data_IF_698761472660
#
_entry.id   IF_698761472660
#
_cell.length_a   1.000
_cell.length_b   1.000
_cell.length_c   1.000
_cell.angle_alpha   90.00
_cell.angle_beta   90.00
_cell.angle_gamma   90.00
#
_symmetry.space_group_name_H-M   'P 1'
#
loop_
_entity.id
_entity.type
_entity.pdbx_description
1 polymer ?
#
# COMPACT_ATOMS: atom_id res chain seq x y z
N UNK A 1 4.50 -5.08 -5.34
CA UNK A 1 4.67 -3.47 -5.14
C UNK A 1 4.01 -3.31 -4.20
N UNK A 2 4.52 -2.24 -3.13
CA UNK A 2 3.96 -1.69 -1.69
C UNK A 2 2.70 -0.85 -2.47
N UNK A 3 1.56 -0.73 -0.91
CA UNK A 3 0.70 -0.27 -1.64
C UNK A 3 -0.14 0.94 -0.54
N UNK A 4 1.10 1.41 0.06
CA UNK A 4 1.12 2.91 1.28
C UNK A 4 -0.50 3.79 1.32
N UNK A 5 -0.02 4.13 -0.01
CA UNK A 5 -1.26 5.75 -0.10
C UNK A 5 -2.35 5.08 -0.64
N UNK A 6 -2.46 3.78 -1.40
CA UNK A 6 -4.09 3.12 -1.27
C UNK A 6 -4.82 2.80 -0.16
N UNK A 7 -3.32 1.88 0.66
CA UNK A 7 -4.20 1.72 2.13
C UNK A 7 -4.17 3.00 3.12
N UNK A 8 -3.56 3.82 2.82
CA UNK A 8 -4.47 5.32 3.92
C UNK A 8 -5.57 5.45 3.03
N UNK A 9 -6.10 5.94 1.92
CA UNK A 9 -7.29 6.11 1.17
C UNK A 9 -8.51 4.80 1.27
N UNK A 10 -8.14 3.67 1.92
CA UNK A 10 -9.11 2.90 2.40
C UNK A 10 -9.15 3.66 3.90
N UNK A 11 -8.06 3.49 4.48
CA UNK A 11 -8.14 3.84 6.28
C UNK A 11 -9.59 4.83 6.03
N UNK A 12 -8.96 6.30 5.47
CA UNK A 12 -10.52 7.12 5.22
C UNK A 12 -11.76 6.83 4.83
N UNK A 13 -11.33 5.67 3.82
CA UNK A 13 -13.25 5.36 3.27
C UNK A 13 -13.80 4.48 4.14
N UNK A 14 -13.13 4.26 5.58
CA UNK A 14 -13.61 3.18 6.47
C UNK A 14 -13.85 4.11 7.77
N UNK A 15 -13.02 4.97 7.98
CA UNK A 15 -13.10 5.78 8.88
C UNK A 15 -13.88 7.31 8.66
N UNK A 16 -14.25 7.66 7.87
CA UNK A 16 -14.78 8.69 7.57
C UNK A 16 -16.42 8.29 7.27
N UNK A 17 -17.57 7.99 8.71
CA UNK A 17 -18.44 8.09 9.24
C UNK A 17 -19.85 9.07 7.73
N UNK A 18 -20.61 7.88 7.46
CA UNK A 18 -21.52 8.99 6.70
C UNK A 18 -21.00 9.75 5.45
N UNK A 19 -20.30 9.37 4.67
CA UNK A 19 -20.16 9.77 3.42
C UNK A 19 -19.28 10.89 2.83
N UNK A 20 -18.19 11.20 3.66
CA UNK A 20 -17.27 12.39 3.32
C UNK A 20 -16.49 12.26 1.89
N UNK A 21 -16.36 12.75 1.34
CA UNK A 21 -15.31 12.73 -0.10
C UNK A 21 -13.94 12.18 0.42
N UNK A 22 -13.18 11.27 -0.33
CA UNK A 22 -11.67 11.04 0.20
C UNK A 22 -10.99 12.27 -0.17
N UNK A 23 -9.96 12.03 0.42
CA UNK A 23 -9.10 13.49 0.15
C UNK A 23 -8.68 13.37 -1.33
N UNK A 24 -8.21 14.32 -1.68
CA UNK A 24 -7.93 14.08 -3.71
C UNK A 24 -7.01 13.49 -3.57
N UNK A 25 -6.07 13.22 -2.60
CA UNK A 25 -4.81 12.40 -2.92
C UNK A 25 -4.72 11.05 -3.22
N UNK A 26 -6.31 10.89 -3.10
CA UNK A 26 -6.93 9.31 -3.43
C UNK A 26 -7.11 8.86 -4.66
N UNK A 27 -7.16 9.86 -5.69
CA UNK A 27 -7.64 9.71 -7.14
C UNK A 27 -6.12 9.54 -7.71
N UNK A 28 -5.71 7.76 -8.44
CA UNK A 28 -4.84 8.14 -8.99
C UNK A 28 -4.46 8.23 -10.22
N UNK A 29 -5.85 8.40 -10.77
CA UNK A 29 -6.36 9.09 -12.17
C UNK A 29 -6.16 10.36 -12.11
N UNK A 30 -5.79 10.99 -11.19
CA UNK A 30 -5.67 12.45 -11.14
C UNK A 30 -3.90 12.35 -10.82
N UNK A 31 -2.97 12.48 -12.19
CA UNK A 31 -1.52 12.29 -11.69
C UNK A 31 -1.09 13.38 -10.55
N UNK A 32 -1.60 14.63 -10.61
CA UNK A 32 -1.32 15.72 -9.91
C UNK A 32 -1.55 15.79 -8.38
N UNK A 33 -3.11 15.24 -8.22
CA UNK A 33 -3.99 15.34 -7.27
C UNK A 33 -3.21 13.75 -6.33
N UNK A 34 -3.02 12.91 -6.73
CA UNK A 34 -1.99 11.70 -6.52
C UNK A 34 -0.95 12.23 -5.65
N UNK A 35 0.12 12.93 -6.55
CA UNK A 35 1.46 13.45 -6.34
C UNK A 35 1.37 14.17 -5.49
N UNK A 36 -0.09 14.86 -4.83
CA UNK A 36 0.55 15.82 -3.99
C UNK A 36 0.39 14.98 -2.15
N UNK A 37 0.46 13.42 -2.40
CA UNK A 37 0.45 12.89 -0.88
C UNK A 37 1.88 12.92 -0.76
N UNK A 38 1.98 13.29 0.78
CA UNK A 38 3.80 13.54 1.03
C UNK A 38 3.75 12.34 2.09
N UNK A 39 4.02 11.41 1.33
CA UNK A 39 4.87 10.50 2.63
C UNK A 39 5.74 10.50 3.32
N UNK A 40 6.09 10.54 4.87
CA UNK A 40 6.96 10.39 5.69
C UNK A 40 7.82 9.27 4.91
N UNK A 41 9.06 9.73 5.12
CA UNK A 41 10.19 8.61 4.92
C UNK A 41 10.76 8.99 6.39
N UNK A 42 11.19 8.30 7.08
CA UNK A 42 12.39 8.07 8.74
C UNK A 42 13.17 6.62 8.59
N UNK A 43 14.31 7.08 8.27
CA UNK A 43 15.37 6.43 8.07
C UNK A 43 15.94 6.00 9.11
N UNK A 44 15.82 6.69 10.56
CA UNK A 44 16.30 6.59 11.74
C UNK A 44 17.81 6.91 11.98
N UNK A 45 18.77 7.25 10.89
CA UNK A 45 19.79 7.54 10.55
C UNK A 45 20.70 6.64 9.77
N UNK A 46 19.96 5.20 10.14
CA UNK A 46 20.67 4.40 9.49
C UNK A 46 21.91 4.24 8.24
N UNK A 47 22.55 3.72 7.88
CA UNK A 47 23.68 3.29 6.88
C UNK A 47 22.93 3.18 5.36
N UNK A 48 23.18 3.82 4.30
CA UNK A 48 22.23 3.01 3.45
C UNK A 48 22.66 1.57 3.22
N UNK A 49 21.42 0.69 2.69
CA UNK A 49 21.67 -0.48 2.62
C UNK A 49 20.51 -1.21 1.43
N UNK A 50 20.87 -2.19 1.19
CA UNK A 50 20.83 -2.85 -0.51
C UNK A 50 20.35 -3.92 -0.05
N UNK A 51 19.06 -4.84 -0.92
CA UNK A 51 19.16 -5.94 -1.16
C UNK A 51 20.22 -6.75 -2.07
N UNK A 52 21.34 -5.98 -2.60
CA UNK A 52 22.37 -6.53 -2.77
C UNK A 52 23.58 -6.62 -1.80
N UNK A 53 23.18 -5.98 -1.19
CA UNK A 53 23.68 -6.17 0.26
C UNK A 53 23.81 -7.96 1.14
N UNK A 54 22.76 -8.52 1.01
CA UNK A 54 21.99 -9.64 1.10
C UNK A 54 23.15 -10.90 0.69
N UNK A 55 23.55 -11.86 1.50
CA UNK A 55 24.22 -13.20 0.80
C UNK A 55 22.71 -14.12 0.62
N UNK A 56 23.40 -15.25 -0.43
CA UNK A 56 22.26 -16.27 -0.56
C UNK A 56 22.03 -16.93 0.20
N UNK A 57 22.43 -17.36 1.41
CA UNK A 57 21.88 -17.72 2.52
C UNK A 57 21.35 -16.86 3.56
N UNK A 58 21.66 -15.54 3.81
CA UNK A 58 20.81 -14.44 4.33
C UNK A 58 19.10 -14.85 3.69
N UNK A 59 19.02 -14.90 1.95
CA UNK A 59 17.87 -15.07 1.20
C UNK A 59 16.80 -16.11 1.81
N UNK A 60 17.80 -17.01 1.79
CA UNK A 60 17.61 -18.63 2.50
C UNK A 60 16.55 -18.17 3.95
N UNK A 61 17.22 -17.61 4.52
CA UNK A 61 16.97 -17.56 5.85
C UNK A 61 15.30 -17.15 5.62
N UNK A 62 15.56 -15.94 5.40
CA UNK A 62 14.80 -14.54 5.30
C UNK A 62 13.20 -15.80 4.75
N UNK A 63 13.49 -16.37 3.29
CA UNK A 63 12.03 -17.28 3.03
C UNK A 63 11.86 -18.27 3.92
N UNK A 64 12.63 -18.53 4.92
CA UNK A 64 12.30 -19.83 5.46
C UNK A 64 11.42 -18.97 6.75
N UNK A 65 12.27 -18.21 7.31
CA UNK A 65 11.73 -17.25 8.19
C UNK A 65 10.43 -16.86 8.04
N UNK A 66 9.90 -16.18 6.74
CA UNK A 66 8.57 -15.30 6.24
C UNK A 66 8.20 -16.15 5.29
N UNK A 67 8.12 -18.15 4.94
CA UNK A 67 7.28 -18.82 4.56
C UNK A 67 5.96 -18.00 5.07
N UNK A 68 5.22 -18.75 6.09
CA UNK A 68 3.76 -18.08 6.29
C UNK A 68 3.33 -16.86 6.26
N UNK A 69 4.08 -15.90 6.58
CA UNK A 69 3.76 -14.68 6.41
C UNK A 69 3.28 -14.33 4.63
N UNK A 70 4.43 -15.19 3.93
CA UNK A 70 4.27 -14.82 2.60
C UNK A 70 2.87 -15.57 2.41
N UNK A 71 2.10 -16.62 2.51
CA UNK A 71 0.90 -17.12 2.56
C UNK A 71 -0.28 -15.87 3.01
N UNK A 72 0.14 -15.65 4.55
CA UNK A 72 -0.80 -14.38 5.13
C UNK A 72 -1.19 -12.92 4.24
N UNK A 73 -0.05 -12.52 3.51
CA UNK A 73 0.23 -11.23 2.74
C UNK A 73 -0.24 -11.60 1.79
N UNK A 74 -0.42 -12.96 1.19
CA UNK A 74 -1.30 -12.74 -0.32
C UNK A 74 -2.85 -12.81 -0.30
N UNK A 75 -3.41 -13.29 1.05
CA UNK A 75 -4.94 -13.63 1.39
C UNK A 75 -5.21 -11.84 1.72
N UNK A 76 -3.75 -11.45 2.67
CA UNK A 76 -4.13 -9.55 2.53
C UNK A 76 -4.79 -8.82 1.50
N UNK A 77 -3.72 -9.53 0.53
CA UNK A 77 -3.57 -8.41 -0.62
C UNK A 77 -4.78 -8.63 -1.74
N UNK A 78 -5.28 -10.42 -1.52
CA UNK A 78 -6.69 -10.44 -2.12
C UNK A 78 -7.58 -9.22 -1.53
N UNK A 79 -7.50 -9.62 -0.51
CA UNK A 79 -8.76 -8.57 0.27
C UNK A 79 -8.73 -7.22 0.44
N UNK A 80 -7.20 -6.68 0.54
CA UNK A 80 -7.07 -5.40 -0.29
C UNK A 80 -7.82 -4.81 -1.38
N UNK A 81 -7.55 -5.82 -2.47
CA UNK A 81 -8.25 -5.64 -3.76
C UNK A 81 -9.62 -5.47 -3.96
N UNK A 82 -10.05 -6.60 -3.32
CA UNK A 82 -11.37 -6.44 -3.27
C UNK A 82 -11.89 -5.34 -2.61
N UNK A 83 -11.40 -5.10 -1.13
CA UNK A 83 -11.61 -4.04 -0.52
C UNK A 83 -12.01 -2.28 -1.56
N UNK A 84 -10.82 -2.39 -2.38
CA UNK A 84 -10.21 -1.13 -2.74
C UNK A 84 -11.49 -0.76 -3.88
N UNK A 85 -11.55 -2.29 -4.23
CA UNK A 85 -12.96 -1.77 -5.95
C UNK A 85 -14.10 -1.70 -4.93
N UNK A 86 -14.13 -2.00 -3.99
CA UNK A 86 -15.94 -2.14 -3.57
C UNK A 86 -15.80 -0.79 -2.80
N UNK A 87 -14.89 0.09 -2.42
CA UNK A 87 -14.78 1.73 -2.33
C UNK A 87 -14.71 2.48 -3.33
N UNK A 88 -14.42 2.52 -4.61
CA UNK A 88 -14.26 2.52 -5.60
C UNK A 88 -15.49 2.57 -6.31
N UNK A 89 -16.16 1.47 -6.15
CA UNK A 89 -17.34 1.59 -6.72
C UNK A 89 -18.35 1.92 -6.17
N UNK A 90 -18.47 2.56 -4.80
CA UNK A 90 -19.13 3.20 -4.02
C UNK A 90 -18.68 5.17 -4.02
N UNK A 91 -17.65 5.21 -4.37
CA UNK A 91 -17.40 6.97 -3.93
C UNK A 91 -17.44 7.51 -5.58
N UNK A 92 -16.50 6.38 -6.67
CA UNK A 92 -16.17 6.55 -8.03
C UNK A 92 -15.26 7.27 -7.95
N UNK A 93 -14.19 7.28 -6.98
CA UNK A 93 -12.80 7.72 -7.11
C UNK A 93 -12.01 6.84 -7.01
N UNK A 94 -11.00 6.34 -7.97
CA UNK A 94 -9.88 5.30 -8.51
C UNK A 94 -8.94 5.25 -7.27
N UNK A 95 -8.73 4.58 -6.60
CA UNK A 95 -7.35 4.24 -5.62
C UNK A 95 -6.22 3.65 -5.65
N UNK A 96 -6.87 2.08 -6.74
CA UNK A 96 -5.76 1.55 -6.81
C UNK A 96 -5.71 1.20 -8.79
N UNK A 97 -4.66 2.32 -8.87
CA UNK A 97 -4.33 2.37 -10.59
C UNK A 97 -2.97 1.10 -10.50
N UNK A 98 -3.25 0.02 -11.75
CA UNK A 98 -2.02 -0.65 -12.11
C UNK A 98 -1.07 0.34 -12.30
N UNK A 99 0.18 -0.36 -12.25
CA UNK A 99 1.76 0.44 -12.45
C UNK A 99 2.21 -0.54 -13.77
#
# INVERSE_FOLDING_TARGET
VEHYQASLCLFFAKTHEGGQPLPNFCDCTDKQAWRSFRGTHVDHGLPPHSMSDLSTEDLRLIGDLSRLDAQVYQRALDRFRSEAADVERRTGTKILCER
#
